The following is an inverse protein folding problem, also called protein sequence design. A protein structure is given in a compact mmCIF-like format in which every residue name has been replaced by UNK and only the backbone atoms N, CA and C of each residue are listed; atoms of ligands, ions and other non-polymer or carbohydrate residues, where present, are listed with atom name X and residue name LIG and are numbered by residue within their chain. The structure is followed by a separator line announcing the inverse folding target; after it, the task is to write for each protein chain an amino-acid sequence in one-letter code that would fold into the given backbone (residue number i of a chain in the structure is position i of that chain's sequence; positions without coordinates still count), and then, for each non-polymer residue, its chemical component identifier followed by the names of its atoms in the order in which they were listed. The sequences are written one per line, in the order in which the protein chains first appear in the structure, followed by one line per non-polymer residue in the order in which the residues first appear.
data_IF_346154895762
#
_entry.id   IF_346154895762
#
_cell.length_a   1.000
_cell.length_b   1.000
_cell.length_c   1.000
_cell.angle_alpha   90.00
_cell.angle_beta   90.00
_cell.angle_gamma   90.00
#
_symmetry.space_group_name_H-M   'P 1'
#
loop_
_entity.id
_entity.type
_entity.pdbx_description
1 polymer ?
#
# COMPACT_ATOMS: atom_id res chain seq x y z
N UNK A 1 -15.12 -13.99 -12.60
CA UNK A 1 -15.85 -13.30 -11.42
C UNK A 1 -15.33 -14.27 -10.20
N UNK A 2 -15.01 -13.49 -9.17
CA UNK A 2 -14.22 -14.06 -8.14
C UNK A 2 -15.22 -15.29 -7.46
N UNK A 3 -14.53 -16.49 -7.01
CA UNK A 3 -15.19 -17.64 -6.35
C UNK A 3 -15.58 -17.26 -4.96
N UNK A 4 -16.82 -17.62 -4.65
CA UNK A 4 -17.79 -17.04 -3.22
C UNK A 4 -16.62 -17.26 -2.15
N UNK A 5 -15.68 -18.29 -2.42
CA UNK A 5 -14.79 -18.53 -0.92
C UNK A 5 -14.00 -17.51 -0.96
N UNK A 6 -13.39 -17.02 -2.16
CA UNK A 6 -12.47 -15.90 -1.90
C UNK A 6 -13.25 -14.24 -1.74
N UNK A 7 -14.34 -14.24 -1.66
CA UNK A 7 -14.84 -13.05 -1.30
C UNK A 7 -15.64 -12.95 0.10
N UNK A 8 -15.23 -13.70 0.86
CA UNK A 8 -15.14 -13.26 2.61
C UNK A 8 -14.64 -12.45 2.95
N UNK A 9 -15.07 -12.14 4.50
CA UNK A 9 -14.58 -11.34 5.15
C UNK A 9 -13.15 -11.50 5.44
N UNK A 10 -13.02 -12.87 5.56
CA UNK A 10 -11.76 -13.92 6.10
C UNK A 10 -10.39 -13.61 4.71
N UNK A 11 -10.81 -13.64 3.66
CA UNK A 11 -10.26 -13.69 2.63
C UNK A 11 -8.80 -12.77 1.96
N UNK A 12 -7.79 -12.73 2.20
CA UNK A 12 -6.71 -11.71 1.88
C UNK A 12 -6.85 -11.50 0.53
N UNK A 13 -6.41 -10.12 0.20
CA UNK A 13 -6.15 -9.94 -1.30
C UNK A 13 -5.19 -10.66 -2.21
N UNK A 14 -3.90 -11.19 -1.48
CA UNK A 14 -3.11 -12.19 -1.88
C UNK A 14 -3.86 -13.17 -2.75
N UNK A 15 -4.83 -13.57 -2.07
CA UNK A 15 -5.30 -15.16 -2.64
C UNK A 15 -6.64 -14.54 -3.74
N UNK A 16 -6.53 -13.45 -3.89
CA UNK A 16 -8.06 -12.93 -4.62
C UNK A 16 -6.99 -13.14 -5.60
N UNK A 17 -5.90 -11.89 -5.91
CA UNK A 17 -4.81 -11.85 -6.68
C UNK A 17 -4.04 -13.04 -7.62
N UNK A 18 -3.52 -13.85 -6.66
CA UNK A 18 -3.13 -15.53 -7.28
C UNK A 18 -4.15 -16.04 -7.99
N UNK A 19 -5.55 -16.06 -7.40
CA UNK A 19 -6.47 -16.54 -8.61
C UNK A 19 -6.39 -16.00 -9.52
N UNK A 20 -6.91 -14.31 -9.39
CA UNK A 20 -6.86 -13.53 -10.94
C UNK A 20 -5.52 -13.85 -11.91
N UNK A 21 -4.62 -13.98 -11.53
CA UNK A 21 -3.30 -14.32 -12.06
C UNK A 21 -3.36 -15.69 -12.84
N UNK A 22 -3.19 -16.86 -11.97
CA UNK A 22 -3.87 -17.79 -12.39
C UNK A 22 -4.88 -18.76 -13.45
N UNK A 23 -5.99 -17.19 -13.61
CA UNK A 23 -7.37 -17.54 -14.25
C UNK A 23 -6.74 -16.97 -15.84
N UNK A 24 -6.40 -15.02 -15.77
CA UNK A 24 -5.78 -14.90 -16.76
C UNK A 24 -4.82 -15.49 -17.66
N UNK A 25 -3.61 -15.98 -16.70
CA UNK A 25 -2.69 -16.93 -17.50
C UNK A 25 -2.69 -17.93 -18.48
N UNK A 26 -4.24 -18.38 -18.12
CA UNK A 26 -4.57 -19.16 -19.38
C UNK A 26 -4.75 -18.69 -20.67
N UNK A 27 -4.97 -17.36 -20.54
CA UNK A 27 -5.28 -17.08 -21.85
C UNK A 27 -4.27 -15.69 -22.60
N UNK A 28 -3.82 -15.56 -21.56
CA UNK A 28 -2.30 -14.19 -21.45
C UNK A 28 -1.28 -14.22 -20.54
N UNK A 29 0.00 -14.09 -21.22
CA UNK A 29 0.88 -13.79 -20.83
C UNK A 29 0.85 -12.81 -19.64
N UNK A 30 1.16 -13.08 -18.77
CA UNK A 30 1.36 -11.90 -16.96
C UNK A 30 2.48 -11.63 -16.48
N UNK A 31 3.15 -10.40 -16.86
CA UNK A 31 4.72 -10.30 -16.34
C UNK A 31 4.46 -9.48 -14.85
N UNK A 32 3.35 -8.39 -15.09
CA UNK A 32 3.39 -7.70 -13.71
C UNK A 32 1.86 -7.47 -13.52
N UNK A 33 1.64 -7.64 -12.38
CA UNK A 33 0.20 -7.22 -11.69
C UNK A 33 0.28 -5.58 -11.00
N UNK A 34 -0.54 -4.97 -11.11
CA UNK A 34 -0.79 -4.18 -10.34
C UNK A 34 -2.19 -4.04 -9.23
N UNK A 35 -1.70 -4.55 -8.11
CA UNK A 35 -2.68 -4.60 -7.41
C UNK A 35 -3.45 -3.64 -6.50
N UNK A 36 -4.49 -2.96 -6.89
CA UNK A 36 -5.74 -2.09 -6.04
C UNK A 36 -6.68 -2.01 -4.94
N UNK A 37 -6.22 -1.23 -4.30
CA UNK A 37 -7.02 -1.50 -2.95
C UNK A 37 -8.12 -0.91 -3.35
N UNK A 38 -9.41 -0.44 -3.41
CA UNK A 38 -10.89 0.17 -3.74
C UNK A 38 -11.17 0.93 -2.55
N UNK A 39 -10.31 0.40 -1.21
CA UNK A 39 -10.26 1.26 -0.07
C UNK A 39 -9.76 2.53 -0.28
N UNK A 40 -8.49 2.59 -0.87
CA UNK A 40 -7.88 4.03 -0.85
C UNK A 40 -8.19 4.51 -2.04
N UNK A 41 -9.18 5.37 -2.59
CA UNK A 41 -9.72 6.13 -3.45
C UNK A 41 -9.04 6.87 -4.18
N UNK A 42 -8.21 7.63 -3.17
CA UNK A 42 -7.96 8.99 -3.85
C UNK A 42 -5.79 9.00 -4.46
N UNK A 43 -6.33 8.74 -5.63
CA UNK A 43 -4.74 8.79 -6.46
C UNK A 43 -5.14 9.89 -7.88
N UNK A 44 -3.58 10.45 -8.00
CA UNK A 44 -3.85 10.80 -9.44
C UNK A 44 -3.91 10.33 -10.27
N UNK A 45 -4.26 10.98 -11.53
CA UNK A 45 -4.69 10.04 -12.88
C UNK A 45 -3.07 9.54 -13.74
N UNK A 46 -2.10 10.10 -12.79
CA UNK A 46 -0.82 9.57 -13.45
C UNK A 46 0.18 8.68 -12.52
N UNK A 47 -0.63 8.53 -11.40
CA UNK A 47 0.57 8.17 -9.99
C UNK A 47 0.52 6.07 -10.80
N UNK A 48 -0.26 5.74 -11.57
CA UNK A 48 -0.01 4.15 -11.93
C UNK A 48 1.04 4.46 -13.11
N UNK A 49 1.20 5.52 -14.05
CA UNK A 49 1.68 5.49 -14.73
C UNK A 49 3.75 5.98 -14.29
N UNK A 50 3.55 6.58 -13.33
CA UNK A 50 4.99 7.22 -12.74
C UNK A 50 5.25 5.80 -11.98
N UNK A 51 4.42 4.95 -11.14
CA UNK A 51 5.33 3.97 -10.08
C UNK A 51 5.59 2.99 -11.31
N UNK A 52 4.93 2.65 -12.31
CA UNK A 52 5.36 1.30 -13.32
C UNK A 52 6.30 1.90 -14.00
N UNK A 53 6.22 3.30 -14.49
CA UNK A 53 7.78 3.90 -15.15
C UNK A 53 8.76 3.46 -13.77
N UNK A 54 8.64 3.85 -12.61
CA UNK A 54 9.84 3.82 -11.39
C UNK A 54 10.06 2.34 -11.45
N UNK A 55 8.96 1.85 -11.47
CA UNK A 55 9.50 0.33 -11.11
C UNK A 55 10.24 -0.84 -11.73
N UNK A 56 10.17 -0.37 -13.28
CA UNK A 56 10.60 -1.11 -14.51
C UNK A 56 12.43 -0.22 -14.46
N UNK A 57 12.38 1.23 -14.35
CA UNK A 57 13.54 1.85 -14.48
C UNK A 57 14.41 1.32 -13.32
N UNK A 58 14.11 1.07 -12.29
CA UNK A 58 15.20 0.61 -10.82
C UNK A 58 14.71 -0.84 -10.92
N UNK A 59 14.38 -1.51 -11.62
CA UNK A 59 14.47 -2.74 -11.34
C UNK A 59 13.82 -3.67 -9.74
N UNK A 60 12.82 -3.15 -9.88
CA UNK A 60 12.18 -3.32 -8.58
C UNK A 60 11.27 -4.62 -8.56
N UNK A 61 11.21 -5.89 -8.08
CA UNK A 61 10.52 -7.32 -8.32
C UNK A 61 9.23 -6.78 -7.53
N UNK A 62 8.85 -6.06 -6.59
CA UNK A 62 7.40 -5.51 -6.41
C UNK A 62 8.11 -4.28 -5.47
N UNK A 63 7.00 -3.79 -5.20
CA UNK A 63 6.74 -2.13 -5.05
C UNK A 63 5.27 -2.15 -4.19
N UNK A 64 5.30 -1.19 -3.45
CA UNK A 64 4.34 -0.73 -2.64
C UNK A 64 3.83 1.00 -2.86
N UNK A 65 2.79 1.40 -2.94
CA UNK A 65 2.27 2.48 -2.26
C UNK A 65 2.50 2.91 -0.81
N UNK A 66 2.93 4.40 -0.74
CA UNK A 66 3.65 4.57 0.57
C UNK A 66 3.30 5.94 0.61
N UNK A 67 3.12 6.66 1.83
CA UNK A 67 2.47 7.92 2.26
C UNK A 67 3.97 8.33 3.33
N UNK A 68 4.64 9.57 3.40
CA UNK A 68 5.32 9.97 4.22
C UNK A 68 4.66 10.11 5.76
N UNK A 69 5.18 9.65 6.24
CA UNK A 69 4.99 9.51 7.71
C UNK A 69 5.72 10.74 8.52
N UNK A 70 5.19 11.45 8.45
CA UNK A 70 5.29 12.64 9.38
C UNK A 70 5.85 12.12 10.86
N UNK A 71 7.13 13.73 11.14
CA UNK A 71 8.11 12.79 12.48
C UNK A 71 6.96 13.12 13.96
N UNK A 72 6.10 11.99 13.81
CA UNK A 72 5.53 11.83 15.14
C UNK A 72 6.68 10.48 15.83
N UNK A 73 6.29 11.32 17.17
CA UNK A 73 6.52 9.88 18.41
C UNK A 73 5.36 9.06 18.73
N UNK A 74 6.18 7.57 17.55
CA UNK A 74 5.22 6.32 18.12
C UNK A 74 5.38 5.98 19.29
N UNK A 75 4.42 5.48 19.62
CA UNK A 75 4.31 4.76 21.17
C UNK A 75 3.52 3.14 20.30
N UNK A 76 3.89 2.40 21.50
CA UNK A 76 3.06 0.99 20.72
C UNK A 76 2.24 0.39 21.91
N UNK A 77 1.90 -0.63 21.78
CA UNK A 77 0.54 -1.03 23.20
C UNK A 77 1.24 -2.62 23.61
N UNK A 78 1.95 -2.85 24.42
CA UNK A 78 2.03 -4.55 24.52
C UNK A 78 1.43 -4.86 25.93
N UNK A 79 0.54 -5.77 26.06
CA UNK A 79 -0.31 -6.04 27.14
C UNK A 79 -0.74 -4.87 28.29
N UNK A 80 -1.12 -3.83 27.71
CA UNK A 80 -1.85 -3.02 28.19
C UNK A 80 -1.04 -1.69 28.63
N UNK A 81 -0.02 -1.95 28.27
CA UNK A 81 1.28 -1.03 28.75
C UNK A 81 1.71 -0.09 27.67
N UNK A 82 2.55 1.10 27.73
CA UNK A 82 2.36 1.59 26.21
C UNK A 82 3.96 1.73 26.07
N UNK A 83 4.37 1.87 25.06
CA UNK A 83 6.17 1.37 24.92
C UNK A 83 6.45 2.51 24.13
N UNK A 84 7.13 3.96 24.18
CA UNK A 84 7.73 4.19 23.25
C UNK A 84 8.60 3.93 22.16
N UNK A 85 8.76 4.18 20.98
CA UNK A 85 9.83 3.68 19.96
C UNK A 85 11.07 4.48 19.83
N UNK A 86 11.27 5.38 20.88
CA UNK A 86 12.61 6.06 20.95
C UNK A 86 12.76 6.29 22.40
N UNK A 87 14.53 6.45 22.58
CA UNK A 87 14.88 6.65 23.74
C UNK A 87 14.08 7.74 24.61
N UNK A 88 13.30 7.29 25.80
CA UNK A 88 12.94 8.55 26.56
C UNK A 88 14.12 9.52 27.22
N UNK A 89 15.41 8.86 27.57
CA UNK A 89 16.49 9.84 27.69
C UNK A 89 17.01 10.39 27.45
N UNK A 90 16.79 10.27 25.85
CA UNK A 90 17.97 11.08 24.75
C UNK A 90 16.53 11.44 23.54
N UNK A 91 15.63 11.87 23.81
CA UNK A 91 14.70 12.30 23.15
C UNK A 91 14.74 13.50 21.63
N UNK A 92 14.80 12.75 20.90
CA UNK A 92 15.50 13.83 19.75
C UNK A 92 15.02 14.56 19.41
N UNK A 93 15.28 15.52 18.53
CA UNK A 93 14.73 16.50 17.47
C UNK A 93 13.69 16.06 16.88
N UNK A 94 12.80 16.86 15.64
CA UNK A 94 12.04 15.80 14.81
C UNK A 94 13.00 15.85 13.84
N UNK A 95 13.84 16.60 13.11
CA UNK A 95 14.77 16.77 12.55
C UNK A 95 15.74 15.90 12.46
N UNK A 96 15.82 15.22 13.80
CA UNK A 96 16.79 14.07 14.10
C UNK A 96 16.07 12.53 13.82
N UNK A 97 14.85 12.50 13.81
CA UNK A 97 13.89 10.62 13.81
C UNK A 97 14.38 10.49 11.97
N UNK A 98 14.73 9.63 11.62
CA UNK A 98 14.93 8.88 10.66
C UNK A 98 13.77 9.35 9.83
N UNK A 99 14.10 9.37 8.61
CA UNK A 99 12.61 9.55 7.60
C UNK A 99 12.05 8.11 7.69
N UNK A 100 10.75 8.53 7.61
CA UNK A 100 9.91 6.61 7.75
C UNK A 100 8.92 7.43 6.59
N UNK A 101 8.52 5.70 6.13
CA UNK A 101 7.28 6.13 4.63
C UNK A 101 6.38 5.03 5.33
N UNK A 102 4.85 4.96 5.50
CA UNK A 102 4.31 4.44 5.08
C UNK A 102 3.21 3.48 4.17
N UNK A 103 3.47 2.19 4.37
CA UNK A 103 2.82 1.57 3.33
C UNK A 103 1.30 1.70 3.34
N UNK A 104 0.73 2.90 2.32
CA UNK A 104 -0.69 3.06 2.33
C UNK A 104 -1.55 2.32 1.56
N UNK A 105 -1.32 1.10 1.32
CA UNK A 105 -2.31 0.27 1.00
C UNK A 105 -3.22 0.64 -0.65
N UNK A 106 -2.48 1.72 -0.95
CA UNK A 106 -3.46 2.21 -2.12
C UNK A 106 -3.55 1.45 -3.53
N UNK A 107 -1.93 0.76 -3.71
CA UNK A 107 -1.81 -0.26 -4.29
C UNK A 107 0.16 -0.62 -4.45
N UNK A 108 -0.16 -1.80 -5.00
CA UNK A 108 1.48 -2.94 -5.39
C UNK A 108 1.45 -3.06 -6.86
N UNK A 109 2.54 -3.10 -7.24
CA UNK A 109 2.94 -3.64 -8.18
C UNK A 109 4.19 -4.68 -8.17
N UNK A 110 3.96 -5.88 -8.94
CA UNK A 110 4.62 -7.09 -8.33
C UNK A 110 5.35 -8.17 -9.59
N UNK A 111 6.06 -8.38 -9.89
CA UNK A 111 6.18 -9.93 -10.87
C UNK A 111 5.39 -10.66 -10.55
N UNK A 112 4.63 -10.88 -11.21
CA UNK A 112 3.54 -12.21 -11.39
C UNK A 112 3.99 -13.53 -11.35
N UNK A 113 5.14 -14.11 -11.58
CA UNK A 113 5.82 -15.16 -11.98
C UNK A 113 5.94 -15.27 -10.28
N UNK A 114 7.45 -14.38 -9.83
CA UNK A 114 7.13 -14.52 -8.34
C UNK A 114 6.08 -14.54 -7.52
N UNK A 115 5.49 -13.59 -7.49
CA UNK A 115 3.94 -13.76 -6.23
C UNK A 115 3.49 -15.10 -6.33
N UNK A 116 3.29 -16.21 -7.79
CA UNK A 116 3.00 -17.25 -7.28
C UNK A 116 3.99 -17.91 -7.04
N UNK A 117 5.41 -17.93 -7.09
CA UNK A 117 6.25 -18.25 -5.89
C UNK A 117 6.71 -18.44 -4.39
N UNK A 118 6.34 -16.99 -4.33
CA UNK A 118 6.31 -16.71 -3.07
C UNK A 118 5.01 -16.19 -2.10
N UNK A 119 3.59 -16.21 -2.73
CA UNK A 119 2.64 -15.73 -2.31
C UNK A 119 2.28 -15.07 -1.21
N UNK A 120 3.35 -14.10 -1.35
CA UNK A 120 2.89 -12.67 -0.57
C UNK A 120 3.45 -11.30 -1.70
N UNK A 121 2.91 -10.08 -1.70
CA UNK A 121 2.52 -9.45 -2.33
C UNK A 121 4.38 -8.46 -2.50
N UNK A 122 4.97 -8.27 -1.53
CA UNK A 122 6.36 -8.06 -1.64
C UNK A 122 7.35 -9.30 -1.22
N UNK A 123 8.35 -9.04 -2.09
CA UNK A 123 9.43 -9.70 -2.24
C UNK A 123 10.18 -9.49 -3.11
N UNK A 124 11.58 -9.90 -3.04
CA UNK A 124 12.81 -9.54 -3.87
C UNK A 124 13.68 -8.39 -3.32
N UNK A 125 13.68 -7.71 -4.59
CA UNK A 125 13.94 -5.96 -4.54
C UNK A 125 12.70 -5.04 -4.50
N UNK A 126 12.28 -4.64 -3.20
CA UNK A 126 11.42 -3.83 -3.05
C UNK A 126 11.73 -2.47 -2.78
N UNK A 127 10.97 -1.98 -3.84
CA UNK A 127 10.54 -0.40 -3.61
C UNK A 127 9.53 0.33 -3.54
N UNK A 128 8.86 1.53 -3.97
CA UNK A 128 8.02 2.21 -3.01
C UNK A 128 8.12 3.50 -4.13
N UNK A 129 6.90 3.96 -4.08
CA UNK A 129 6.52 5.17 -4.58
C UNK A 129 5.49 5.88 -3.72
N UNK A 130 6.35 7.28 -3.78
CA UNK A 130 5.62 7.99 -2.64
C UNK A 130 4.24 9.02 -2.91
N UNK A 131 3.15 8.72 -2.22
CA UNK A 131 1.80 9.65 -3.00
C UNK A 131 2.22 10.80 -1.55
N UNK A 132 1.46 11.78 -1.77
CA UNK A 132 1.07 12.77 -1.17
C UNK A 132 0.40 12.50 -0.30
N UNK A 133 0.69 12.97 1.12
CA UNK A 133 -0.24 12.21 2.19
C UNK A 133 -1.33 12.43 2.17
N UNK A 134 -2.42 13.15 2.11
CA UNK A 134 -3.68 13.05 1.70
C UNK A 134 -4.57 12.22 1.04
N UNK A 135 -3.13 11.60 0.49
CA UNK A 135 -3.75 10.01 -0.75
C UNK A 135 -3.86 8.60 0.12
N UNK A 136 -3.06 9.22 1.26
CA UNK A 136 -3.00 7.82 1.90
C UNK A 136 -3.94 7.60 2.57
N UNK A 137 -5.24 8.01 2.90
CA UNK A 137 -6.73 8.29 3.75
C UNK A 137 -6.87 6.41 3.33
N UNK A 138 -7.41 5.85 3.87
CA UNK A 138 -8.36 4.80 3.38
C UNK A 138 -9.86 4.73 4.20
N UNK A 139 -10.82 4.01 3.09
CA UNK A 139 -11.87 4.47 3.66
C UNK A 139 -12.35 2.68 4.38
N UNK A 140 -12.27 2.80 5.75
CA UNK A 140 -12.32 1.70 6.67
C UNK A 140 -13.78 2.22 7.55
N UNK A 141 -14.42 3.35 7.48
CA UNK A 141 -15.60 3.79 8.26
C UNK A 141 -16.28 4.36 7.42
N UNK A 142 -17.42 5.04 8.30
CA UNK A 142 -18.31 6.04 7.48
C UNK A 142 -18.13 7.05 7.88
N UNK A 143 -17.42 7.17 8.45
CA UNK A 143 -16.86 8.68 8.98
C UNK A 143 -14.80 8.73 8.08
N UNK A 144 -14.39 7.84 7.80
CA UNK A 144 -14.08 8.60 6.76
C UNK A 144 -14.10 8.36 5.57
N UNK A 145 -15.36 7.83 4.90
CA UNK A 145 -15.76 8.15 3.55
C UNK A 145 -16.41 9.63 3.63
N UNK A 146 -17.05 9.84 4.62
CA UNK A 146 -17.65 11.40 4.73
C UNK A 146 -16.03 12.62 4.64
N UNK A 147 -15.18 11.99 5.17
CA UNK A 147 -14.02 13.03 5.15
C UNK A 147 -13.33 12.78 4.13
N UNK A 148 -13.23 11.86 3.04
CA UNK A 148 -12.47 11.36 2.21
C UNK A 148 -13.28 11.84 0.95
N UNK A 149 -14.85 11.99 1.25
CA UNK A 149 -16.00 13.23 0.03
C UNK A 149 -15.71 14.02 0.28
N UNK A 150 -14.79 14.90 1.15
CA UNK A 150 -14.87 16.25 1.74
C UNK A 150 -13.41 16.58 0.69
N UNK A 151 -12.16 15.90 1.00
CA UNK A 151 -11.15 15.78 -0.17
C UNK A 151 -11.06 16.10 -1.04
N UNK A 152 -12.02 15.17 -1.96
CA UNK A 152 -12.59 15.37 -3.28
C UNK A 152 -13.26 16.31 -3.62
N UNK A 153 -14.15 17.02 -3.22
CA UNK A 153 -14.87 18.24 -2.99
C UNK A 153 -13.72 19.37 -3.24
N UNK A 154 -13.37 19.85 -2.11
CA UNK A 154 -12.73 20.86 -2.30
C UNK A 154 -11.26 20.97 -2.50
N UNK A 155 -10.13 19.78 -2.82
CA UNK A 155 -9.13 19.84 -3.46
C UNK A 155 -9.01 18.81 -4.60
N UNK A 156 -9.85 18.02 -5.45
CA UNK A 156 -9.97 17.13 -6.46
C UNK A 156 -10.47 17.85 -7.40
N UNK A 157 -10.98 18.76 -7.79
CA UNK A 157 -11.12 19.40 -8.71
C UNK A 157 -10.70 19.67 -10.07
#
# INVERSE_FOLDING_TARGET
MRPKKLATDKSSSDKAWEHAIRYISKFEKIDYVVGVQPTSPIRANDDFDKAITKNFKKNYDSMFSASDFETYFAWTIKNKKVIPTYDLKKRPRRQEIKETILENGSFYIFNAKLFLKFKVRLFGKIGFYLMKKYRGFQIDTLEDASFISSIFKNYLK
#
